data_IF_483848398691
#
_entry.id   IF_483848398691
#
_cell.length_a   1.000
_cell.length_b   1.000
_cell.length_c   1.000
_cell.angle_alpha   90.00
_cell.angle_beta   90.00
_cell.angle_gamma   90.00
#
_symmetry.space_group_name_H-M   'P 1'
#
loop_
_entity.id
_entity.type
_entity.pdbx_description
1 polymer ?
#
# COMPACT_ATOMS: atom_id res chain seq x y z
N UNK A 1 -3.71 0.76 -23.36
CA UNK A 1 -2.78 -0.29 -22.87
C UNK A 1 -3.33 0.42 -21.56
N UNK A 2 -4.04 -0.31 -20.26
CA UNK A 2 -3.89 0.17 -19.03
C UNK A 2 -2.53 -0.46 -18.52
N UNK A 3 -1.74 0.75 -17.99
CA UNK A 3 -0.58 0.47 -17.15
C UNK A 3 -1.18 -0.31 -15.82
N UNK A 4 -0.50 -1.23 -15.11
CA UNK A 4 -0.49 -1.54 -13.86
C UNK A 4 0.71 -0.60 -12.72
N UNK A 5 0.42 -0.09 -11.88
CA UNK A 5 1.40 0.79 -11.43
C UNK A 5 1.21 0.25 -9.71
N UNK A 6 2.29 -0.04 -9.63
CA UNK A 6 2.85 -0.65 -8.18
C UNK A 6 3.12 0.22 -7.18
N UNK A 7 2.48 1.02 -5.99
CA UNK A 7 2.59 1.94 -5.22
C UNK A 7 2.87 1.30 -3.67
N UNK A 8 4.27 1.05 -3.25
CA UNK A 8 5.05 0.48 -2.01
C UNK A 8 4.57 0.94 -1.14
N UNK A 9 4.16 0.15 -0.11
CA UNK A 9 4.66 0.97 1.63
C UNK A 9 5.35 1.79 1.69
N UNK A 10 5.38 2.71 3.21
CA UNK A 10 6.26 3.22 4.10
C UNK A 10 7.55 2.90 4.15
N UNK A 11 8.24 3.28 3.51
CA UNK A 11 9.87 2.73 3.81
C UNK A 11 10.11 1.65 2.49
N UNK A 12 9.34 1.10 1.79
CA UNK A 12 9.15 -0.31 0.58
C UNK A 12 9.87 0.69 -0.09
N UNK A 13 10.40 -0.60 -1.40
CA UNK A 13 10.79 -0.31 -2.50
C UNK A 13 10.44 -1.44 -3.62
N UNK A 14 10.74 -1.19 -5.12
CA UNK A 14 10.67 -2.70 -5.39
C UNK A 14 10.34 -3.87 -4.79
N UNK A 15 11.29 -4.11 -4.28
CA UNK A 15 11.49 -5.38 -3.31
C UNK A 15 10.20 -6.08 -2.36
N UNK A 16 9.16 -4.87 -2.10
CA UNK A 16 7.58 -5.17 -1.86
C UNK A 16 7.05 -6.13 -3.15
N UNK A 17 7.19 -6.19 -3.94
CA UNK A 17 6.43 -6.41 -4.92
C UNK A 17 7.42 -7.92 -5.79
N UNK A 18 8.80 -8.03 -5.27
CA UNK A 18 9.21 -9.06 -5.61
C UNK A 18 8.83 -10.80 -6.30
N UNK A 19 7.17 -10.57 -5.73
CA UNK A 19 6.68 -11.67 -6.13
C UNK A 19 5.61 -11.72 -6.88
N UNK A 20 5.09 -10.28 -6.84
CA UNK A 20 3.87 -10.25 -7.91
C UNK A 20 4.17 -9.03 -9.41
N UNK A 21 5.62 -8.74 -9.23
CA UNK A 21 6.13 -7.94 -10.31
C UNK A 21 6.56 -8.83 -11.35
N UNK A 22 7.02 -10.28 -11.13
CA UNK A 22 7.11 -11.29 -12.61
C UNK A 22 5.40 -11.99 -12.83
N UNK A 23 4.97 -12.10 -12.09
CA UNK A 23 3.48 -12.61 -12.09
C UNK A 23 2.74 -12.16 -13.09
N UNK A 24 2.78 -10.59 -12.66
CA UNK A 24 1.84 -9.47 -13.41
C UNK A 24 2.25 -9.64 -15.07
N UNK A 25 4.02 -9.04 -15.04
CA UNK A 25 4.81 -9.07 -16.23
C UNK A 25 4.43 -10.55 -17.06
N UNK A 26 4.13 -12.02 -16.32
CA UNK A 26 4.47 -12.87 -17.39
C UNK A 26 3.03 -13.38 -17.92
N UNK A 27 2.00 -12.73 -17.38
CA UNK A 27 0.66 -12.33 -17.55
C UNK A 27 0.28 -11.28 -18.55
N UNK A 28 1.30 -10.97 -19.00
CA UNK A 28 1.23 -9.60 -20.12
C UNK A 28 1.43 -8.18 -19.70
N UNK A 29 1.22 -8.10 -18.43
CA UNK A 29 0.44 -6.65 -18.26
C UNK A 29 1.89 -5.51 -18.35
N UNK A 30 1.67 -4.57 -18.73
CA UNK A 30 2.37 -3.53 -18.40
C UNK A 30 2.73 -3.21 -17.02
N UNK A 31 3.84 -3.05 -16.44
CA UNK A 31 3.56 -2.91 -14.90
C UNK A 31 4.77 -2.16 -14.50
N UNK A 32 4.67 -0.85 -13.91
CA UNK A 32 5.39 -0.05 -13.20
C UNK A 32 5.74 -0.16 -11.82
N UNK A 33 6.59 -0.16 -11.36
CA UNK A 33 6.94 0.31 -10.06
C UNK A 33 7.04 1.70 -9.51
N UNK A 34 5.97 2.39 -8.69
CA UNK A 34 6.26 4.10 -8.52
C UNK A 34 7.71 4.33 -7.34
N UNK A 35 8.14 5.47 -7.26
CA UNK A 35 8.91 5.93 -6.62
C UNK A 35 9.02 6.97 -5.84
N UNK A 36 8.02 7.80 -6.69
CA UNK A 36 7.21 8.87 -5.91
C UNK A 36 7.35 9.43 -4.39
N UNK A 37 7.08 8.58 -3.39
CA UNK A 37 6.80 8.24 -2.61
C UNK A 37 8.70 8.57 -1.66
N UNK A 38 9.62 8.00 -2.44
CA UNK A 38 10.85 8.45 -2.05
C UNK A 38 11.20 10.09 -2.48
N UNK A 39 10.55 10.79 -3.27
CA UNK A 39 10.87 11.55 -3.81
C UNK A 39 9.84 13.22 -3.32
N UNK A 40 8.73 13.07 -2.96
CA UNK A 40 7.77 14.09 -2.26
C UNK A 40 7.52 13.66 -0.91
N UNK A 41 7.36 14.70 -0.38
CA UNK A 41 7.24 15.17 1.62
C UNK A 41 5.50 14.96 1.42
N UNK A 42 4.68 14.82 0.51
CA UNK A 42 3.24 14.43 0.69
C UNK A 42 2.76 14.22 -0.13
N UNK A 43 1.63 13.13 0.08
CA UNK A 43 0.17 12.47 -0.29
C UNK A 43 0.15 13.21 -1.79
N UNK A 44 -0.44 13.76 -1.59
CA UNK A 44 -0.71 14.98 -2.51
C UNK A 44 -0.11 15.12 -4.05
N UNK A 45 1.29 15.55 -3.33
CA UNK A 45 2.37 16.16 -4.19
C UNK A 45 2.93 14.61 -4.92
N UNK A 46 3.13 13.75 -4.47
CA UNK A 46 2.86 12.22 -4.66
C UNK A 46 2.31 11.73 -5.91
N UNK A 47 0.90 12.21 -5.19
CA UNK A 47 -0.25 11.77 -6.43
C UNK A 47 -0.10 12.43 -7.64
N UNK A 48 0.39 14.16 -7.80
CA UNK A 48 0.16 14.65 -8.55
C UNK A 48 1.74 14.53 -9.74
N UNK A 49 2.89 14.17 -8.69
CA UNK A 49 4.17 13.28 -9.60
C UNK A 49 3.54 12.20 -10.56
N UNK A 50 2.89 11.25 -9.66
CA UNK A 50 2.45 10.01 -10.44
C UNK A 50 1.78 10.11 -11.66
N UNK A 51 0.80 11.22 -11.52
CA UNK A 51 0.28 11.44 -12.42
C UNK A 51 0.45 12.32 -13.91
N UNK A 52 1.49 12.72 -13.47
CA UNK A 52 2.84 13.61 -14.52
C UNK A 52 3.49 12.99 -15.38
N UNK A 53 3.96 11.27 -14.71
CA UNK A 53 4.99 10.80 -15.14
C UNK A 53 4.26 10.07 -16.11
N UNK A 54 3.01 9.45 -15.65
CA UNK A 54 2.41 8.02 -16.33
C UNK A 54 0.98 8.76 -17.21
N UNK A 55 1.05 8.70 -18.77
CA UNK A 55 0.06 8.64 -19.62
C UNK A 55 -1.06 7.73 -19.42
N UNK A 56 -2.42 7.83 -19.88
CA UNK A 56 -3.18 7.03 -20.19
C UNK A 56 -4.01 6.79 -19.17
N UNK A 57 -5.00 5.90 -18.85
CA UNK A 57 -5.79 4.79 -18.38
C UNK A 57 -4.55 4.09 -17.41
N UNK A 58 -4.88 4.10 -15.91
CA UNK A 58 -3.81 3.59 -14.60
C UNK A 58 -4.34 2.53 -14.20
N UNK A 59 -3.98 1.72 -13.88
CA UNK A 59 -4.78 0.38 -12.61
C UNK A 59 -3.57 0.26 -11.60
N UNK A 60 -4.25 0.89 -10.43
CA UNK A 60 -3.36 1.52 -9.48
C UNK A 60 -3.46 -0.08 -8.50
N UNK A 61 -2.19 -0.76 -8.06
CA UNK A 61 -2.67 -1.51 -6.78
C UNK A 61 -1.24 -0.97 -5.52
N UNK A 62 -2.42 -0.37 -4.70
CA UNK A 62 -1.17 0.23 -3.37
C UNK A 62 -1.10 -0.83 -2.44
N UNK A 63 0.24 -0.69 -1.24
CA UNK A 63 0.09 -1.69 -0.42
C UNK A 63 0.53 -0.42 0.85
N UNK A 64 -0.72 -0.46 2.21
CA UNK A 64 -0.23 0.45 2.80
C UNK A 64 -0.60 1.90 2.59
N UNK A 65 0.72 2.13 2.71
CA UNK A 65 0.94 3.96 2.58
C UNK A 65 0.79 4.08 0.79
N UNK A 66 0.71 3.21 0.36
CA UNK A 66 0.79 3.24 -1.27
C UNK A 66 -0.55 3.00 -1.57
N UNK A 67 -1.55 2.24 -0.90
CA UNK A 67 -3.17 2.33 -0.81
C UNK A 67 -3.72 3.89 -0.70
N UNK A 68 -3.08 4.42 0.11
CA UNK A 68 -3.10 5.97 0.77
C UNK A 68 -3.04 6.98 -0.47
N UNK A 69 -2.12 6.42 -0.95
CA UNK A 69 -1.53 7.21 -1.89
C UNK A 69 -2.48 7.01 -3.31
N UNK A 70 -2.58 5.59 -3.45
CA UNK A 70 -3.89 5.29 -4.35
C UNK A 70 -4.77 6.64 -4.44
N UNK A 71 -5.55 6.37 -2.83
CA UNK A 71 -6.83 7.11 -3.07
C UNK A 71 -6.49 8.77 -3.59
N UNK A 72 -5.47 9.19 -3.01
CA UNK A 72 -4.94 10.69 -3.56
C UNK A 72 -4.62 11.02 -4.59
N UNK A 73 -4.55 9.96 -5.38
CA UNK A 73 -4.41 9.85 -7.43
C UNK A 73 -5.80 9.76 -7.43
N UNK A 74 -6.66 8.43 -7.67
CA UNK A 74 -7.66 8.94 -7.89
C UNK A 74 -8.59 10.38 -7.53
N UNK A 75 -8.87 10.42 -6.28
CA UNK A 75 -9.06 11.66 -5.98
C UNK A 75 -8.56 13.33 -6.83
N UNK A 76 -7.45 13.19 -7.07
CA UNK A 76 -6.88 14.29 -7.93
C UNK A 76 -7.30 13.92 -9.48
N UNK A 77 -7.63 12.83 -9.68
CA UNK A 77 -7.61 12.22 -11.37
C UNK A 77 -8.63 11.04 -12.11
N UNK A 78 -10.02 11.05 -11.35
CA UNK A 78 -10.79 9.98 -11.19
C UNK A 78 -10.84 9.55 -12.17
N UNK A 79 -11.02 10.22 -13.35
CA UNK A 79 -11.12 9.63 -14.72
C UNK A 79 -9.59 9.06 -15.76
N UNK A 80 -8.67 9.08 -14.82
CA UNK A 80 -7.44 8.34 -15.07
C UNK A 80 -7.06 7.07 -15.36
N UNK A 81 -8.15 6.37 -13.97
CA UNK A 81 -8.07 5.54 -12.90
C UNK A 81 -8.50 4.85 -13.37
N UNK A 82 -7.82 3.12 -14.08
CA UNK A 82 -8.78 2.31 -14.56
C UNK A 82 -9.83 1.26 -13.37
N UNK A 83 -8.95 1.04 -13.05
CA UNK A 83 -8.99 -0.03 -11.66
C UNK A 83 -8.35 0.42 -10.48
N UNK A 84 -8.75 -0.12 -9.28
CA UNK A 84 -7.86 0.35 -8.06
C UNK A 84 -7.55 -0.88 -6.99
N UNK A 85 -6.62 -1.76 -6.63
CA UNK A 85 -5.98 -2.58 -5.57
C UNK A 85 -6.12 -1.89 -4.52
N UNK A 86 -6.27 -1.75 -2.99
CA UNK A 86 -5.88 -1.61 -2.19
C UNK A 86 -5.47 -2.78 -0.88
N UNK A 87 -4.57 -2.67 -0.58
CA UNK A 87 -4.13 -3.97 -0.16
C UNK A 87 -3.50 -3.13 1.60
N UNK A 88 -3.83 -3.79 2.64
CA UNK A 88 -3.47 -4.00 3.96
C UNK A 88 -3.56 -2.02 4.43
N UNK A 89 -4.05 -1.66 3.77
CA UNK A 89 -4.24 0.02 4.10
C UNK A 89 -5.69 0.66 4.93
N UNK A 90 -5.70 1.91 4.69
CA UNK A 90 -6.98 2.59 5.48
C UNK A 90 -7.15 3.61 4.78
N UNK A 91 -8.68 4.33 4.99
CA UNK A 91 -8.84 6.01 4.07
C UNK A 91 -8.90 6.55 5.89
N UNK A 92 -8.71 6.19 6.62
CA UNK A 92 -8.79 7.05 8.23
C UNK A 92 -7.54 7.84 7.85
N UNK A 93 -7.61 9.05 8.92
CA UNK A 93 -6.26 9.53 9.63
C UNK A 93 -5.76 8.92 10.38
N UNK A 94 -4.85 9.22 10.68
CA UNK A 94 -4.26 8.94 11.86
C UNK A 94 -5.16 9.58 13.57
N UNK A 95 -5.28 7.79 14.42
CA UNK A 95 -5.36 8.73 15.99
C UNK A 95 -4.60 10.00 16.45
N UNK A 96 -4.94 10.40 17.42
CA UNK A 96 -3.70 11.32 18.48
C UNK A 96 -2.74 10.24 18.92
N UNK A 97 -3.31 8.64 19.61
CA UNK A 97 -2.31 7.86 19.20
C UNK A 97 -0.88 7.38 18.89
N UNK A 98 -2.04 7.22 17.45
CA UNK A 98 -1.18 6.51 16.37
C UNK A 98 -0.02 7.89 15.85
N UNK A 99 -0.29 9.10 16.00
CA UNK A 99 0.04 10.68 15.86
C UNK A 99 1.18 10.07 16.86
N UNK A 100 1.11 10.02 18.18
CA UNK A 100 2.37 10.07 18.69
C UNK A 100 3.42 8.85 18.80
N UNK A 101 3.01 7.85 18.53
CA UNK A 101 4.01 6.86 18.33
C UNK A 101 4.66 7.01 16.97
N UNK A 102 4.26 7.30 15.73
CA UNK A 102 5.27 8.20 15.01
C UNK A 102 5.57 8.80 15.62
N UNK A 103 5.37 10.04 16.12
CA UNK A 103 6.50 10.67 16.97
C UNK A 103 7.50 10.05 17.18
N UNK A 104 6.71 9.31 18.16
CA UNK A 104 8.24 8.64 18.99
C UNK A 104 8.99 7.76 18.91
N UNK A 105 8.86 7.31 17.14
CA UNK A 105 9.53 6.15 16.27
C UNK A 105 10.34 7.31 15.24
N UNK A 106 9.61 8.51 15.35
CA UNK A 106 10.87 9.37 14.16
C UNK A 106 12.19 10.08 15.33
N UNK A 107 11.66 9.90 16.49
CA UNK A 107 12.79 10.53 17.53
C UNK A 107 13.96 9.53 17.22
N UNK A 108 13.34 8.23 17.52
CA UNK A 108 14.44 6.75 17.25
C UNK A 108 14.82 6.56 15.95
N UNK A 109 14.55 7.18 14.76
CA UNK A 109 15.18 7.38 13.47
C UNK A 109 15.73 8.02 14.15
N UNK A 110 15.71 9.85 14.35
CA UNK A 110 16.65 10.95 14.08
C UNK A 110 18.31 10.25 15.02
N UNK A 111 17.71 9.54 16.34
CA UNK A 111 18.84 8.85 16.69
C UNK A 111 19.46 7.76 16.41
N UNK A 112 19.52 7.35 15.23
CA UNK A 112 20.09 6.41 14.13
C UNK A 112 19.63 4.37 15.27
N UNK A 113 18.43 4.87 15.66
CA UNK A 113 17.61 3.63 16.65
C UNK A 113 16.57 3.06 15.40
N UNK A 114 16.83 2.88 14.13
CA UNK A 114 15.77 2.61 12.83
C UNK A 114 15.77 1.06 13.12
N UNK A 115 16.72 0.44 13.18
CA UNK A 115 16.80 -0.96 13.29
C UNK A 115 15.98 -1.64 14.93
N UNK A 116 16.14 -1.19 15.99
CA UNK A 116 15.18 -1.53 16.79
C UNK A 116 14.01 -1.54 17.05
N UNK A 117 13.47 -0.11 16.78
CA UNK A 117 12.33 0.24 16.44
C UNK A 117 12.01 -1.04 15.25
N UNK A 118 12.21 -1.38 13.97
CA UNK A 118 11.45 -1.61 13.03
C UNK A 118 12.05 -3.39 13.42
N UNK A 119 12.48 -4.21 14.12
CA UNK A 119 12.94 -5.16 14.63
C UNK A 119 11.55 -5.82 15.96
N UNK A 120 11.46 -4.32 16.93
CA UNK A 120 10.03 -4.65 17.63
C UNK A 120 8.67 -4.14 17.26
N UNK A 121 8.49 -3.58 15.77
CA UNK A 121 7.37 -3.57 15.49
C UNK A 121 6.90 -4.56 14.40
N UNK A 122 7.98 -5.92 14.04
CA UNK A 122 7.95 -6.72 13.08
C UNK A 122 6.58 -7.93 13.70
N UNK A 123 6.30 -7.99 15.07
CA UNK A 123 5.54 -8.89 15.52
C UNK A 123 4.19 -8.00 15.10
N UNK A 124 4.12 -6.63 14.29
CA UNK A 124 2.65 -6.25 14.19
C UNK A 124 2.72 -6.01 12.71
N UNK A 125 3.63 -7.11 12.14
CA UNK A 125 3.91 -6.17 10.76
C UNK A 125 2.99 -7.44 10.37
N UNK A 126 3.92 -8.46 10.89
CA UNK A 126 3.72 -10.28 10.45
C UNK A 126 2.35 -11.32 10.99
N UNK A 127 1.89 -11.75 10.37
CA UNK A 127 0.87 -12.73 11.11
C UNK A 127 2.22 -13.54 12.19
N UNK A 128 1.02 -13.87 13.57
CA UNK A 128 2.11 -14.56 14.74
C UNK A 128 2.77 -15.60 13.99
N UNK A 129 2.25 -16.51 13.32
CA UNK A 129 3.13 -17.65 12.83
C UNK A 129 4.34 -17.18 12.33
N UNK A 130 4.84 -15.81 11.69
CA UNK A 130 5.76 -15.70 10.74
C UNK A 130 6.47 -14.88 11.57
N UNK A 131 6.01 -13.89 12.47
CA UNK A 131 6.60 -12.53 13.62
C UNK A 131 7.54 -13.55 13.98
N UNK A 132 7.95 -14.69 14.60
CA UNK A 132 9.08 -15.29 15.40
C UNK A 132 10.13 -16.13 14.39
N UNK A 133 9.57 -15.99 12.75
CA UNK A 133 11.00 -16.28 11.77
C UNK A 133 12.04 -15.35 11.72
N UNK A 134 12.81 -15.81 12.28
CA UNK A 134 14.10 -14.69 12.57
C UNK A 134 14.85 -14.01 11.16
N UNK A 135 14.62 -15.32 10.04
CA UNK A 135 15.39 -14.58 8.57
C UNK A 135 14.55 -14.09 8.11
N UNK A 136 13.23 -13.71 7.94
CA UNK A 136 12.21 -13.27 7.67
C UNK A 136 12.28 -11.68 8.16
N UNK A 137 12.12 -12.02 9.43
CA UNK A 137 12.33 -10.84 10.10
C UNK A 137 13.67 -9.36 9.39
N UNK A 138 14.62 -10.67 9.95
CA UNK A 138 16.09 -10.19 9.26
C UNK A 138 16.01 -8.98 7.66
N UNK A 139 15.17 -9.98 6.59
CA UNK A 139 15.01 -9.29 5.37
C UNK A 139 13.77 -8.59 5.57
N UNK A 140 13.13 -8.46 6.40
CA UNK A 140 11.85 -7.01 6.42
C UNK A 140 12.95 -6.23 6.72
N UNK A 141 13.41 -6.10 8.01
CA UNK A 141 14.59 -5.04 8.66
C UNK A 141 15.60 -4.42 7.76
N UNK A 142 16.19 -5.39 6.92
CA UNK A 142 17.15 -4.94 5.72
C UNK A 142 16.49 -4.36 4.44
N UNK A 143 15.50 -4.43 4.22
CA UNK A 143 15.07 -3.75 3.49
C UNK A 143 14.76 -2.43 3.49
N UNK A 144 13.75 -2.46 4.93
CA UNK A 144 13.75 -1.41 5.65
C UNK A 144 14.91 -0.06 4.87
N UNK A 145 15.43 -0.39 6.22
CA UNK A 145 17.27 0.06 6.25
C UNK A 145 17.87 0.26 5.27
N UNK A 146 17.42 -0.50 4.00
CA UNK A 146 17.96 0.02 2.66
C UNK A 146 17.88 1.64 1.96
N UNK A 147 16.28 1.63 2.23
CA UNK A 147 15.63 3.10 1.96
C UNK A 147 16.25 4.12 2.73
N UNK A 148 16.69 3.66 3.89
CA UNK A 148 17.28 4.79 4.76
C UNK A 148 16.40 5.81 5.68
N UNK A 149 16.80 5.73 6.98
CA UNK A 149 16.32 6.39 8.18
C UNK A 149 15.66 7.91 7.24
N UNK A 150 16.33 8.85 6.97
CA UNK A 150 15.72 9.62 6.33
C UNK A 150 14.36 9.54 5.42
N UNK A 151 14.64 8.64 4.80
CA UNK A 151 12.88 8.48 3.89
C UNK A 151 11.87 7.63 4.92
N UNK A 152 12.25 6.94 6.04
CA UNK A 152 11.85 6.61 7.32
C UNK A 152 10.96 7.65 7.58
N UNK A 153 11.45 8.77 8.15
CA UNK A 153 11.16 9.79 8.80
C UNK A 153 10.32 10.68 8.03
N UNK A 154 10.55 11.52 6.73
CA UNK A 154 9.75 11.84 5.87
C UNK A 154 8.55 11.35 5.32
N UNK A 155 8.22 9.79 5.46
CA UNK A 155 7.42 9.17 4.71
C UNK A 155 6.53 8.94 6.33
N UNK A 156 6.55 8.30 7.11
CA UNK A 156 6.07 9.02 8.63
C UNK A 156 5.14 10.02 8.45
N UNK A 157 5.86 11.25 8.80
CA UNK A 157 5.88 12.55 8.30
C UNK A 157 4.31 12.74 7.03
N UNK A 158 4.39 12.52 6.38
CA UNK A 158 3.60 12.41 4.74
C UNK A 158 2.88 11.61 5.32
N UNK A 159 2.01 10.29 6.19
CA UNK A 159 1.24 9.54 6.79
C UNK A 159 0.56 10.46 7.69
N UNK A 160 1.23 11.08 9.00
CA UNK A 160 0.76 12.01 9.81
C UNK A 160 -0.14 13.06 9.32
N UNK A 161 0.64 13.68 8.32
CA UNK A 161 -0.23 15.10 7.48
C UNK A 161 -1.40 14.28 6.57
N UNK A 162 -1.72 13.31 6.50
CA UNK A 162 -2.32 12.88 5.30
C UNK A 162 -4.13 13.17 5.71
N UNK A 163 -5.12 13.16 5.00
CA UNK A 163 -6.28 13.60 4.98
C UNK A 163 -7.10 12.71 5.50
N UNK A 164 -7.85 12.72 6.08
CA UNK A 164 -9.43 11.77 5.96
C UNK A 164 -9.80 11.11 4.74
N UNK A 165 -9.65 10.19 4.11
CA UNK A 165 -10.02 9.70 3.16
C UNK A 165 -12.32 9.25 2.96
N UNK A 166 -12.03 8.59 3.83
CA UNK A 166 -13.61 8.49 3.77
C UNK A 166 -14.63 9.13 3.04
N UNK A 167 -15.02 10.33 2.79
CA UNK A 167 -15.67 11.58 2.38
C UNK A 167 -15.69 11.09 1.29
N UNK A 168 -14.60 10.63 0.38
CA UNK A 168 -14.59 10.64 -0.85
C UNK A 168 -14.66 9.11 -1.50
N UNK A 169 -14.79 8.37 -0.25
CA UNK A 169 -14.65 6.59 -1.01
C UNK A 169 -15.85 6.39 -2.09
N UNK A 170 -17.51 6.88 -1.44
CA UNK A 170 -18.34 7.14 -2.60
C UNK A 170 -18.35 7.52 -4.14
N UNK A 171 -17.52 8.08 -3.99
CA UNK A 171 -17.03 9.00 -5.60
C UNK A 171 -15.72 8.23 -6.24
N UNK A 172 -15.83 6.93 -5.63
CA UNK A 172 -14.98 5.73 -6.51
C UNK A 172 -15.91 5.14 -7.32
N UNK A 173 -15.39 4.92 -8.64
CA UNK A 173 -16.10 4.32 -9.71
C UNK A 173 -15.73 3.23 -10.66
N UNK A 174 -14.50 3.34 -10.57
CA UNK A 174 -14.02 2.37 -11.05
C UNK A 174 -13.86 0.96 -10.16
N UNK A 175 -13.67 -0.25 -10.62
CA UNK A 175 -13.33 -1.29 -10.28
C UNK A 175 -12.04 -1.27 -8.90
N UNK A 176 -13.20 -1.91 -8.00
CA UNK A 176 -12.06 -1.84 -6.69
C UNK A 176 -11.90 -3.34 -6.17
N UNK A 177 -10.84 -3.87 -5.60
CA UNK A 177 -10.33 -4.53 -4.85
C UNK A 177 -9.83 -4.04 -3.90
N UNK A 178 -9.99 -4.84 -2.36
CA UNK A 178 -9.81 -4.04 -1.17
C UNK A 178 -9.01 -5.45 -0.59
N UNK A 179 -7.97 -5.91 -0.26
CA UNK A 179 -7.68 -7.24 0.56
C UNK A 179 -6.58 -6.44 1.96
N UNK A 180 -6.86 -7.46 2.35
CA UNK A 180 -6.42 -7.38 4.14
C UNK A 180 -5.71 -9.03 4.46
N UNK A 181 -4.65 -9.13 5.03
CA UNK A 181 -4.72 -10.21 5.76
C UNK A 181 -5.45 -10.51 7.41
N UNK A 182 -5.72 -11.41 7.72
CA UNK A 182 -6.63 -11.74 8.38
C UNK A 182 -6.14 -11.46 10.23
N UNK A 183 -4.75 -11.22 9.69
CA UNK A 183 -3.43 -10.69 11.10
C UNK A 183 -3.15 -9.56 10.97
N UNK A 184 -3.49 -8.94 9.91
CA UNK A 184 -2.88 -7.34 9.96
C UNK A 184 -3.79 -6.61 11.38
N UNK A 185 -2.63 -6.48 11.81
CA UNK A 185 -2.52 -5.64 13.56
C UNK A 185 -2.37 -3.81 12.87
N UNK A 186 -1.78 -3.98 11.70
CA UNK A 186 -1.16 -2.32 11.47
C UNK A 186 -2.38 -1.44 10.85
N UNK A 187 -3.32 -2.27 9.91
CA UNK A 187 -4.56 -1.91 9.39
C UNK A 187 -5.19 -3.18 9.40
N UNK A 188 -5.93 -2.57 10.61
CA UNK A 188 -7.04 -4.11 11.10
C UNK A 188 -8.38 -4.18 10.19
N UNK A 189 -8.81 -5.48 10.08
CA UNK A 189 -9.93 -5.48 8.80
C UNK A 189 -10.76 -4.81 8.57
N UNK A 190 -11.10 -4.09 10.17
CA UNK A 190 -12.31 -3.18 9.89
C UNK A 190 -12.26 -1.87 9.07
N UNK A 191 -10.76 -2.06 8.62
CA UNK A 191 -10.17 -0.57 7.79
C UNK A 191 -10.83 -0.84 6.38
N UNK A 192 -10.55 -2.14 6.17
CA UNK A 192 -10.77 -2.48 4.58
C UNK A 192 -12.79 -2.66 5.04
N UNK A 193 -12.99 -2.45 5.72
CA UNK A 193 -14.40 -2.98 5.84
C UNK A 193 -14.78 -1.56 6.23
N UNK A 194 -14.23 -1.13 6.28
CA UNK A 194 -15.10 0.34 6.01
C UNK A 194 -15.21 1.23 5.11
N UNK A 195 -13.90 0.70 3.70
CA UNK A 195 -13.97 1.33 2.41
C UNK A 195 -14.87 0.45 1.74
N UNK A 196 -14.93 -1.12 1.69
CA UNK A 196 -16.11 -1.79 0.72
C UNK A 196 -17.40 -1.47 1.49
N UNK A 197 -17.88 -0.83 2.91
CA UNK A 197 -19.09 -0.33 2.90
C UNK A 197 -19.14 1.11 2.49
N UNK A 198 -18.01 2.06 2.23
CA UNK A 198 -18.60 3.06 1.52
C UNK A 198 -18.53 3.05 -0.38
N UNK A 199 -17.92 2.41 -0.57
CA UNK A 199 -17.72 1.63 -1.94
C UNK A 199 -18.98 0.57 -2.71
N UNK A 200 -19.83 0.39 -3.37
CA UNK A 200 -20.73 -0.86 -2.80
C UNK A 200 -20.78 -1.90 -4.33
N UNK A 201 -19.53 -1.37 -5.31
CA UNK A 201 -19.54 -2.57 -6.21
C UNK A 201 -17.60 -3.05 -5.43
N UNK A 202 -16.91 -2.38 -4.34
CA UNK A 202 -15.78 -2.99 -4.18
C UNK A 202 -15.78 -4.35 -3.92
N UNK A 203 -14.91 -5.37 -3.65
CA UNK A 203 -14.76 -6.80 -3.45
C UNK A 203 -13.57 -6.51 -2.53
N UNK A 204 -13.82 -7.79 -1.24
CA UNK A 204 -13.22 -7.61 -0.41
C UNK A 204 -12.79 -8.84 -0.31
N UNK A 205 -11.18 -9.15 0.09
CA UNK A 205 -10.45 -10.39 -0.23
C UNK A 205 -9.97 -10.42 1.44
N UNK A 206 -9.92 -11.26 2.16
CA UNK A 206 -9.24 -11.70 3.60
C UNK A 206 -8.39 -12.59 3.20
N UNK A 207 -7.03 -12.39 3.18
CA UNK A 207 -5.92 -13.36 3.04
C UNK A 207 -5.69 -14.46 4.72
N UNK A 208 -6.01 -15.57 4.25
CA UNK A 208 -5.52 -16.07 5.19
C UNK A 208 -4.20 -16.54 5.36
N UNK A 209 -3.72 -16.78 7.10
CA UNK A 209 -2.29 -16.82 7.57
C UNK A 209 -1.60 -15.65 6.80
N UNK A 210 -2.10 -14.72 6.91
CA UNK A 210 -1.10 -13.43 6.88
C UNK A 210 -1.59 -11.82 7.42
N UNK A 211 -0.34 -11.09 7.59
CA UNK A 211 -0.24 -9.87 8.26
C UNK A 211 -0.76 -8.88 7.69
N UNK A 212 0.12 -7.60 7.97
CA UNK A 212 0.42 -6.53 7.23
C UNK A 212 0.79 -6.40 6.16
N UNK A 213 2.06 -7.59 5.94
CA UNK A 213 2.85 -8.29 4.57
C UNK A 213 2.50 -9.14 3.94
N UNK A 214 1.18 -9.26 3.62
CA UNK A 214 0.60 -9.89 2.71
C UNK A 214 1.12 -10.82 1.41
N UNK A 215 2.00 -9.51 0.70
CA UNK A 215 2.24 -9.75 -0.20
C UNK A 215 3.72 -10.68 -0.43
N UNK A 216 4.36 -10.89 1.16
CA UNK A 216 5.63 -11.81 1.39
C UNK A 216 5.16 -12.84 2.39
N UNK A 217 3.61 -12.76 2.68
CA UNK A 217 2.98 -13.44 3.39
C UNK A 217 2.54 -15.33 2.81
N UNK A 218 2.03 -14.35 1.67
CA UNK A 218 1.00 -15.01 1.22
C UNK A 218 1.11 -14.88 -0.53
N UNK A 219 2.56 -15.29 -1.29
CA UNK A 219 2.92 -14.51 -2.52
C UNK A 219 1.75 -15.02 -3.54
N UNK A 220 1.31 -16.56 -3.42
CA UNK A 220 0.79 -17.43 -4.30
C UNK A 220 -0.77 -16.84 -4.49
N UNK A 221 -1.07 -16.75 -3.07
CA UNK A 221 -2.70 -15.75 -2.97
C UNK A 221 -3.01 -14.39 -3.61
N UNK A 222 -1.81 -14.06 -3.27
CA UNK A 222 -1.84 -12.03 -3.49
C UNK A 222 -2.00 -12.02 -5.00
N UNK A 223 -1.07 -13.08 -5.54
CA UNK A 223 -0.76 -12.74 -7.13
C UNK A 223 -1.99 -13.48 -8.07
N UNK A 224 -2.62 -14.48 -7.05
CA UNK A 224 -3.99 -14.98 -7.90
C UNK A 224 -4.84 -13.94 -8.48
N UNK A 225 -5.43 -13.13 -6.66
CA UNK A 225 -6.13 -12.18 -6.56
C UNK A 225 -5.98 -11.49 -7.72
N UNK A 226 -4.24 -10.78 -7.57
CA UNK A 226 -4.17 -9.45 -8.55
C UNK A 226 -4.46 -9.57 -9.99
N UNK A 227 -4.14 -11.32 -10.53
CA UNK A 227 -4.30 -11.10 -12.23
C UNK A 227 -5.94 -11.48 -11.84
N UNK A 228 -6.64 -12.36 -10.87
CA UNK A 228 -8.12 -12.38 -11.54
C UNK A 228 -9.26 -11.50 -11.49
N UNK A 229 -8.16 -10.23 -10.40
CA UNK A 229 -9.06 -9.25 -10.58
C UNK A 229 -8.56 -8.03 -11.78
N UNK A 230 -7.51 -8.14 -12.52
CA UNK A 230 -6.61 -8.08 -13.69
C UNK A 230 -7.89 -8.21 -14.86
N UNK A 231 -8.14 -9.39 -14.95
CA UNK A 231 -8.83 -10.17 -15.82
C UNK A 231 -10.35 -9.33 -16.01
N UNK A 232 -10.92 -8.75 -14.69
CA UNK A 232 -11.95 -8.02 -14.67
C UNK A 232 -12.12 -6.72 -15.19
N UNK A 233 -10.90 -6.17 -15.52
CA UNK A 233 -10.96 -4.64 -15.42
C UNK A 233 -11.18 -4.36 -17.15
N UNK A 234 -12.03 -3.78 -17.30
CA UNK A 234 -12.57 -2.69 -18.63
C UNK A 234 -11.20 -2.55 -19.43
N UNK A 235 -11.08 -2.73 -20.88
CA UNK A 235 -9.99 -2.42 -21.73
C UNK A 235 -10.12 -0.83 -22.01
N UNK A 236 -10.99 -0.37 -21.43
CA UNK A 236 -11.49 1.22 -21.86
C UNK A 236 -11.89 1.42 -20.23
N UNK A 237 -11.71 2.70 -20.45
CA UNK A 237 -12.42 4.01 -19.10
C UNK A 237 -13.88 3.29 -18.89
N UNK A 238 -14.55 3.49 -17.93
CA UNK A 238 -16.17 3.51 -18.02
C UNK A 238 -16.33 5.33 -18.62
N UNK A 239 -17.00 5.79 -19.54
CA UNK A 239 -17.21 6.87 -19.77
C UNK A 239 -17.87 7.50 -18.57
#
# INVERSE_FOLDING_TARGET
MTTVILLPGLACDEALWRDQLPALRDRGHRVAVCDVHQRHATLPAMARALLAEHDGPLALVGSSMGGMLAQHVHRAAPQRIAAMALLSTTARPDTPELLKLRSDAIVEFEAGRAEIVLRANAMFAFHPDHAGDRARVDDYVRQILRVGSEQLIAQNRAVMARADMRPWLADIRCPLLVACGDQDLLTPLEHSREIVAAVRHAQLEVVPHAGHLMTWEQPALVNALLLQWLDRVPSKPLA
#
